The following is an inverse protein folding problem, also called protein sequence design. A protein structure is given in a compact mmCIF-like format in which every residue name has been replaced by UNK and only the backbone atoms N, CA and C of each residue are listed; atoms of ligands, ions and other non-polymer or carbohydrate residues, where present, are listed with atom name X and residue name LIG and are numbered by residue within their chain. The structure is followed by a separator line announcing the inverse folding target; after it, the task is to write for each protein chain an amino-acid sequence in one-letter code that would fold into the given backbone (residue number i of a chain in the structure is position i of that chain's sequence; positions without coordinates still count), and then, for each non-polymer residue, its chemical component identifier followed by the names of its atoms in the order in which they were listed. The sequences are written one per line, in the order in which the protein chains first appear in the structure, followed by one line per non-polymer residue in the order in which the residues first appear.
data_IF_639536151170
#
_entry.id   IF_639536151170
#
_cell.length_a   1.000
_cell.length_b   1.000
_cell.length_c   1.000
_cell.angle_alpha   90.00
_cell.angle_beta   90.00
_cell.angle_gamma   90.00
#
_symmetry.space_group_name_H-M   'P 1'
#
loop_
_entity.id
_entity.type
_entity.pdbx_description
1 polymer ?
#
# COMPACT_ATOMS: atom_id res chain seq x y z
N UNK A 1 -4.49 1.90 -1.95
CA UNK A 1 -3.84 1.22 -0.98
C UNK A 1 -3.13 2.22 0.35
N UNK A 2 -3.69 2.41 1.63
CA UNK A 2 -3.97 3.28 2.57
C UNK A 2 -3.00 3.23 3.55
N UNK A 3 -2.48 1.72 3.85
CA UNK A 3 -2.40 0.98 5.28
C UNK A 3 -1.53 1.81 6.47
N UNK A 4 -0.64 3.02 5.77
CA UNK A 4 0.11 4.03 6.42
C UNK A 4 -0.75 4.95 6.79
N UNK A 5 -1.83 5.44 6.86
CA UNK A 5 -2.74 6.37 7.00
C UNK A 5 -3.81 6.06 8.21
N UNK A 6 -3.18 5.17 8.81
CA UNK A 6 -4.04 4.44 9.91
C UNK A 6 -4.17 5.56 11.54
N UNK A 7 -5.20 5.13 12.10
CA UNK A 7 -5.54 5.93 13.43
C UNK A 7 -4.39 5.04 14.34
N UNK A 8 -3.69 6.01 15.62
CA UNK A 8 -2.58 5.68 16.32
C UNK A 8 -2.75 4.44 16.77
N UNK A 9 -3.78 3.81 16.99
CA UNK A 9 -3.90 2.73 17.64
C UNK A 9 -3.83 1.55 16.55
N UNK A 10 -3.94 1.50 15.70
CA UNK A 10 -3.73 0.69 14.33
C UNK A 10 -2.34 0.47 13.36
N UNK A 11 -1.29 1.85 14.02
CA UNK A 11 -0.79 2.05 13.41
C UNK A 11 0.54 1.35 13.84
N UNK A 12 1.76 0.76 13.16
CA UNK A 12 2.59 -0.40 13.48
C UNK A 12 3.79 0.56 12.83
N UNK A 13 4.59 1.10 14.11
CA UNK A 13 6.09 2.04 13.07
C UNK A 13 6.87 0.69 13.48
N UNK A 14 7.29 -0.35 13.72
CA UNK A 14 8.40 -1.06 12.92
C UNK A 14 7.93 -1.87 11.88
N UNK A 15 6.71 -2.44 11.72
CA UNK A 15 6.53 -2.63 10.19
C UNK A 15 6.20 -1.55 9.45
N UNK A 16 5.76 -0.50 9.14
CA UNK A 16 6.40 0.50 8.81
C UNK A 16 7.75 0.75 7.76
N UNK A 17 8.66 0.93 9.11
CA UNK A 17 9.95 1.51 8.69
C UNK A 17 10.81 0.18 8.14
N UNK A 18 10.04 -1.41 8.36
CA UNK A 18 10.55 -2.38 7.57
C UNK A 18 10.19 -2.62 6.30
N UNK A 19 8.61 -1.92 6.27
CA UNK A 19 8.39 -1.71 4.35
C UNK A 19 9.00 -0.70 3.93
N UNK A 20 9.49 0.46 4.26
CA UNK A 20 10.21 1.56 3.97
C UNK A 20 11.14 1.42 3.31
N UNK A 21 12.23 0.21 4.36
CA UNK A 21 13.91 -0.23 3.89
C UNK A 21 13.52 -1.31 2.86
N UNK A 22 12.52 -2.12 2.97
CA UNK A 22 12.67 -2.95 1.80
C UNK A 22 13.37 -2.73 0.39
N UNK A 23 13.21 -1.73 -0.30
CA UNK A 23 13.39 -1.16 -1.46
C UNK A 23 13.02 0.45 -1.42
N UNK A 24 13.78 0.83 -2.74
CA UNK A 24 13.44 2.07 -2.87
C UNK A 24 11.93 2.51 -3.49
N UNK A 25 11.47 3.34 -2.62
CA UNK A 25 9.89 3.96 -3.48
C UNK A 25 10.36 5.00 -4.12
N UNK A 26 9.61 5.49 -5.48
CA UNK A 26 8.70 7.32 -5.19
C UNK A 26 7.56 7.20 -5.41
N UNK A 27 6.92 8.79 -5.45
CA UNK A 27 5.55 8.81 -5.28
C UNK A 27 5.74 10.07 -6.12
N UNK A 28 4.63 10.08 -7.21
CA UNK A 28 4.04 11.03 -7.55
C UNK A 28 3.07 11.24 -8.14
N UNK A 29 2.37 12.41 -8.57
CA UNK A 29 0.72 12.45 -8.66
C UNK A 29 0.73 12.43 -9.88
N UNK A 30 1.48 11.82 -10.85
CA UNK A 30 1.02 12.04 -12.11
C UNK A 30 1.53 10.19 -12.27
N UNK A 31 0.40 8.94 -13.41
CA UNK A 31 0.88 7.74 -13.66
C UNK A 31 2.08 7.92 -14.29
N UNK A 32 2.67 8.55 -15.14
CA UNK A 32 4.13 8.36 -15.88
C UNK A 32 5.16 8.71 -15.19
N UNK A 33 5.57 8.47 -13.80
CA UNK A 33 6.55 8.68 -12.73
C UNK A 33 7.52 9.26 -13.49
N UNK A 34 7.41 10.05 -13.89
CA UNK A 34 8.66 11.53 -14.16
C UNK A 34 8.98 11.75 -12.93
N UNK A 35 10.37 12.69 -13.07
CA UNK A 35 10.82 13.33 -11.90
C UNK A 35 10.44 14.02 -12.01
N UNK A 36 9.64 15.25 -12.68
CA UNK A 36 8.90 16.45 -12.11
C UNK A 36 7.54 16.15 -11.43
N UNK A 37 7.34 14.88 -11.52
CA UNK A 37 5.60 14.25 -11.29
C UNK A 37 6.19 13.74 -9.44
N UNK A 38 7.57 13.66 -9.05
CA UNK A 38 7.71 13.26 -7.72
C UNK A 38 7.75 14.20 -6.69
N UNK A 39 6.89 13.28 -5.59
CA UNK A 39 6.36 13.76 -4.43
C UNK A 39 7.08 13.51 -3.14
N UNK A 40 8.01 14.47 -2.41
CA UNK A 40 8.90 14.34 -1.15
C UNK A 40 7.93 13.23 0.18
N UNK A 41 8.25 12.35 0.80
CA UNK A 41 7.83 11.33 1.44
C UNK A 41 7.08 12.28 2.63
N UNK A 42 7.81 13.22 3.03
CA UNK A 42 7.33 14.19 4.19
C UNK A 42 5.60 14.43 3.82
N UNK A 43 5.22 14.66 2.81
CA UNK A 43 3.87 15.00 1.76
C UNK A 43 3.37 13.91 1.95
N UNK A 44 3.88 12.82 0.96
CA UNK A 44 3.12 11.97 1.27
C UNK A 44 2.57 11.34 2.14
N UNK A 45 3.66 11.25 3.58
CA UNK A 45 2.90 10.97 5.09
C UNK A 45 1.88 11.81 5.79
N UNK A 46 2.35 12.92 5.54
CA UNK A 46 0.74 14.26 5.99
C UNK A 46 -0.55 13.94 5.19
N UNK A 47 -0.47 12.95 4.25
CA UNK A 47 -1.36 12.86 3.04
C UNK A 47 -1.99 13.96 2.34
N UNK A 48 -0.80 15.14 1.56
CA UNK A 48 -1.85 16.03 0.96
C UNK A 48 -2.43 15.89 -0.17
N UNK A 49 -1.99 14.52 -0.62
CA UNK A 49 -2.07 14.17 -2.25
C UNK A 49 -3.40 12.93 -1.81
N UNK A 50 -4.53 12.57 -2.15
CA UNK A 50 -5.52 11.68 -1.87
C UNK A 50 -5.41 10.27 -2.46
N UNK A 51 -4.89 10.69 -4.09
CA UNK A 51 -4.09 9.77 -4.91
C UNK A 51 -2.63 10.14 -5.80
N UNK A 52 -2.02 9.29 -5.17
CA UNK A 52 -0.21 9.21 -5.64
C UNK A 52 -0.35 8.00 -6.72
N UNK A 53 0.89 7.82 -7.43
CA UNK A 53 1.24 7.04 -7.86
C UNK A 53 2.73 6.33 -7.90
N UNK A 54 2.81 5.31 -8.03
CA UNK A 54 4.43 4.49 -7.65
C UNK A 54 4.58 3.57 -8.14
N UNK A 55 5.80 2.95 -8.19
CA UNK A 55 6.04 1.73 -9.13
C UNK A 55 5.49 0.31 -8.69
N UNK A 56 5.06 -0.43 -9.75
CA UNK A 56 4.42 -1.63 -9.03
C UNK A 56 4.94 -2.58 -8.37
N UNK A 57 6.50 -2.54 -8.32
CA UNK A 57 7.08 -3.33 -7.21
C UNK A 57 6.79 -2.93 -5.83
N UNK A 58 6.06 -1.82 -5.53
CA UNK A 58 5.30 -1.18 -4.41
C UNK A 58 4.38 -2.20 -4.37
N UNK A 59 3.53 -2.58 -5.07
CA UNK A 59 2.05 -3.34 -5.13
C UNK A 59 2.02 -4.33 -4.59
N UNK A 60 3.20 -5.64 -5.02
CA UNK A 60 3.44 -6.77 -4.45
C UNK A 60 4.19 -6.58 -2.95
N UNK A 61 5.33 -5.68 -2.11
CA UNK A 61 5.48 -5.41 -1.46
C UNK A 61 4.49 -5.23 -0.41
N UNK A 62 3.73 -4.27 -0.84
CA UNK A 62 2.37 -3.87 0.12
C UNK A 62 1.54 -4.93 0.32
N UNK A 63 0.74 -5.43 -0.79
CA UNK A 63 0.52 -7.02 -0.51
C UNK A 63 0.68 -7.95 0.47
N UNK A 64 2.32 -7.91 0.35
CA UNK A 64 2.72 -9.56 1.50
C UNK A 64 2.92 -8.78 3.13
N UNK A 65 3.45 -7.50 2.70
CA UNK A 65 2.66 -6.69 4.40
C UNK A 65 1.56 -6.57 4.94
N UNK A 66 0.57 -7.06 4.33
CA UNK A 66 -0.93 -6.81 4.17
C UNK A 66 -1.23 -8.32 5.02
N UNK A 67 -0.59 -9.40 4.64
CA UNK A 67 -0.68 -10.90 4.92
C UNK A 67 -0.33 -10.41 6.05
N UNK A 68 1.16 -10.25 6.17
CA UNK A 68 2.13 -10.13 7.65
C UNK A 68 1.35 -9.46 8.59
N UNK A 69 0.72 -8.30 8.38
CA UNK A 69 0.18 -7.22 9.02
C UNK A 69 -1.41 -8.52 9.45
N UNK A 70 -1.82 -9.21 8.88
CA UNK A 70 -3.00 -9.60 9.36
C UNK A 70 -2.32 -10.86 10.25
N UNK A 71 -1.16 -11.65 9.83
CA UNK A 71 -0.74 -12.63 10.85
C UNK A 71 -0.52 -12.22 12.00
N UNK A 72 0.01 -11.13 11.93
CA UNK A 72 0.26 -10.66 13.24
C UNK A 72 -0.70 -10.26 13.98
N UNK A 73 -2.06 -10.15 13.96
CA UNK A 73 -3.13 -9.37 14.31
C UNK A 73 -3.76 -10.83 14.95
N UNK A 74 -3.37 -11.84 14.74
CA UNK A 74 -4.13 -12.99 14.70
C UNK A 74 -3.14 -13.94 16.04
N UNK A 75 -1.96 -13.58 16.12
CA UNK A 75 -1.02 -13.93 17.02
C UNK A 75 -1.07 -13.32 18.56
N UNK A 76 -1.02 -11.70 18.02
CA UNK A 76 -1.30 -10.53 19.27
C UNK A 76 -3.05 -10.43 19.42
N UNK A 77 -2.96 -10.94 20.77
CA UNK A 77 -4.54 -11.10 21.49
C UNK A 77 -4.74 -9.20 21.03
N UNK A 78 -6.16 -8.46 20.75
CA UNK A 78 -6.51 -7.25 20.57
C UNK A 78 -6.12 -6.60 20.07
N UNK A 79 -4.93 -6.80 19.28
CA UNK A 79 -4.15 -5.96 18.13
C UNK A 79 -5.62 -5.59 17.15
N UNK A 80 -5.70 -4.15 17.30
CA UNK A 80 -6.77 -3.32 16.48
C UNK A 80 -6.15 -3.34 15.12
N UNK A 81 -6.80 -3.57 14.10
CA UNK A 81 -6.71 -3.57 12.85
C UNK A 81 -7.46 -2.20 11.81
N UNK A 82 -6.56 -1.82 11.00
CA UNK A 82 -7.37 -1.09 10.04
C UNK A 82 -8.90 -1.99 8.91
N UNK A 83 -9.41 -0.74 8.87
CA UNK A 83 -10.23 -1.10 7.81
C UNK A 83 -10.08 -1.87 6.49
N UNK A 84 -9.32 -1.56 5.99
CA UNK A 84 -8.58 -1.74 4.81
C UNK A 84 -8.21 -3.32 4.67
N UNK A 85 -7.68 -3.76 5.80
CA UNK A 85 -7.13 -4.79 6.13
C UNK A 85 -8.26 -6.18 6.45
N UNK A 86 -9.36 -5.47 6.65
CA UNK A 86 -10.03 -6.01 6.94
C UNK A 86 -11.33 -6.28 6.09
N UNK A 87 -11.16 -5.83 4.73
CA UNK A 87 -11.99 -5.73 3.58
C UNK A 87 -11.26 -7.23 2.80
N UNK A 88 -12.63 -8.10 2.94
CA UNK A 88 -12.31 -9.11 1.81
C UNK A 88 -12.44 -9.34 0.41
N UNK A 89 -12.77 -8.01 -0.07
CA UNK A 89 -11.92 -7.53 -1.25
C UNK A 89 -10.83 -7.37 -1.73
N UNK A 90 -10.03 -6.56 -0.78
CA UNK A 90 -8.52 -6.00 -0.47
C UNK A 90 -7.55 -7.31 -0.28
N UNK A 91 -8.35 -8.16 0.46
CA UNK A 91 -7.57 -10.08 0.21
C UNK A 91 -7.52 -10.76 -1.21
N UNK A 92 -9.00 -10.62 -1.89
CA UNK A 92 -8.38 -11.10 -3.44
C UNK A 92 -7.74 -10.42 -4.20
N UNK A 93 -7.76 -9.21 -4.13
CA UNK A 93 -7.12 -7.74 -4.80
C UNK A 93 -5.57 -8.30 -4.40
N UNK A 94 -5.32 -8.66 -3.58
CA UNK A 94 -3.96 -9.05 -3.04
C UNK A 94 -3.23 -10.52 -3.67
N UNK A 95 -4.29 -11.17 -3.61
CA UNK A 95 -4.33 -12.64 -4.53
C UNK A 95 -3.92 -12.50 -5.92
N UNK A 96 -4.73 -11.47 -6.58
CA UNK A 96 -4.18 -10.78 -7.50
C UNK A 96 -3.18 -10.16 -8.30
N UNK A 97 -2.59 -9.75 -7.51
CA UNK A 97 -0.83 -9.02 -7.48
C UNK A 97 -0.12 -9.82 -7.88
N UNK A 98 -0.53 -10.60 -6.35
CA UNK A 98 0.61 -11.94 -5.86
C UNK A 98 0.98 -12.86 -7.29
N UNK A 99 -0.22 -13.17 -7.56
CA UNK A 99 -0.33 -14.23 -8.81
C UNK A 99 -0.27 -13.94 -10.35
N UNK A 100 -0.03 -12.48 -10.28
CA UNK A 100 -0.13 -11.15 -11.41
C UNK A 100 1.04 -12.03 -12.53
N UNK A 101 1.81 -12.58 -12.09
CA UNK A 101 3.23 -12.74 -13.12
C UNK A 101 3.12 -14.34 -13.95
N UNK A 102 2.12 -15.28 -13.42
CA UNK A 102 1.09 -16.55 -13.91
C UNK A 102 -0.51 -16.04 -14.72
N UNK A 103 -1.15 -15.08 -13.86
CA UNK A 103 -2.23 -15.38 -14.33
C UNK A 103 -2.43 -13.49 -15.32
N UNK A 104 -2.00 -12.88 -14.72
CA UNK A 104 -1.80 -11.87 -15.80
C UNK A 104 -3.33 -10.46 -15.09
N UNK A 105 -3.37 -10.52 -13.80
CA UNK A 105 -4.74 -10.25 -13.80
C UNK A 105 -4.60 -8.85 -13.30
N UNK A 106 -3.32 -8.37 -13.03
CA UNK A 106 -2.66 -6.86 -12.37
C UNK A 106 -2.47 -6.11 -13.59
N UNK A 107 -2.67 -6.02 -14.65
CA UNK A 107 -1.98 -5.76 -15.77
C UNK A 107 -2.46 -4.39 -16.24
N UNK A 108 -2.50 -3.59 -15.31
CA UNK A 108 -2.39 -1.64 -15.37
C UNK A 108 -1.44 -1.24 -16.21
N UNK A 109 -1.07 -1.14 -17.71
CA UNK A 109 0.36 -0.04 -17.93
C UNK A 109 -0.39 1.32 -18.80
N UNK A 110 0.54 2.17 -18.74
CA UNK A 110 0.37 3.04 -19.87
C UNK A 110 0.66 3.25 -20.86
N UNK A 111 0.27 3.77 -22.23
CA UNK A 111 0.71 3.37 -23.43
C UNK A 111 2.30 3.47 -23.92
N UNK A 112 2.96 4.34 -23.01
CA UNK A 112 4.72 4.28 -23.09
C UNK A 112 5.15 2.90 -22.01
N UNK A 113 4.09 2.20 -21.39
CA UNK A 113 4.71 0.21 -21.10
C UNK A 113 5.22 0.64 -19.73
N UNK A 114 4.67 2.59 -18.93
CA UNK A 114 4.85 2.32 -17.44
C UNK A 114 4.04 1.39 -17.05
N UNK A 115 3.87 0.69 -15.93
CA UNK A 115 3.18 0.02 -15.39
C UNK A 115 3.16 0.97 -13.68
N UNK A 116 2.30 1.84 -13.30
CA UNK A 116 2.00 2.78 -12.40
C UNK A 116 1.03 1.44 -11.38
N UNK A 117 1.66 1.53 -10.38
CA UNK A 117 0.32 1.28 -9.37
C UNK A 117 -0.08 2.55 -8.40
N UNK A 118 -1.91 2.73 -8.40
CA UNK A 118 -1.80 4.14 -7.29
C UNK A 118 -2.19 3.46 -5.81
N UNK A 119 -1.43 4.51 -5.27
CA UNK A 119 -1.79 4.44 -3.82
C UNK A 119 -2.68 5.72 -3.05
N UNK A 120 -3.72 5.11 -2.38
CA UNK A 120 -4.22 5.74 -1.55
C UNK A 120 -4.17 6.84 -0.32
N UNK A 121 -3.64 7.82 -0.43
CA UNK A 121 -2.86 8.53 0.67
C UNK A 121 -4.17 8.82 1.63
N UNK A 122 -5.02 8.39 1.96
CA UNK A 122 -5.89 8.93 2.73
C UNK A 122 -6.15 8.09 3.88
N UNK A 123 -6.92 8.61 5.31
CA UNK A 123 -6.65 8.27 6.61
C UNK A 123 -7.72 6.91 6.44
N UNK A 124 -7.60 6.13 7.41
CA UNK A 124 -8.86 4.83 7.26
C UNK A 124 -9.34 4.50 8.64
N UNK A 125 -10.19 3.75 8.73
CA UNK A 125 -11.04 3.83 10.10
C UNK A 125 -10.20 2.81 10.69
N UNK A 126 -9.59 2.59 11.72
CA UNK A 126 -9.50 1.27 12.76
C UNK A 126 -10.48 1.25 13.80
N UNK A 127 -10.32 -0.49 13.75
CA UNK A 127 -11.51 -1.38 14.66
C UNK A 127 -10.84 -2.16 15.65
N UNK A 128 -11.19 -2.57 16.50
CA UNK A 128 -11.15 -4.19 17.29
C UNK A 128 -11.97 -4.64 16.76
N UNK A 129 -11.74 -5.91 16.60
CA UNK A 129 -12.59 -7.19 16.16
C UNK A 129 -12.73 -8.10 17.25
#
# INVERSE_FOLDING_TARGET
MGWIWVRPECYDKEMVKDFMNRTDYSWHFDPKLTPESEVPLDVVFRGDYPKLFTQKKYHYVHCTYMWKKMHKALLEKNQPIDSYLMDWKHTNHCEMVLLNDWLHEDTECTAEMVCPTWVRATWTSCKQY
#
